data_IF_042000571933
#
_entry.id   IF_042000571933
#
_cell.length_a   1.000
_cell.length_b   1.000
_cell.length_c   1.000
_cell.angle_alpha   90.00
_cell.angle_beta   90.00
_cell.angle_gamma   90.00
#
_symmetry.space_group_name_H-M   'P 1'
#
loop_
_entity.id
_entity.type
_entity.pdbx_description
1 polymer ?
#
# COMPACT_ATOMS: atom_id res chain seq x y z
N UNK A 1 -1.76 -35.25 5.41
CA UNK A 1 -0.44 -34.10 5.75
C UNK A 1 0.42 -34.42 4.22
N UNK A 2 -0.09 -32.81 4.07
CA UNK A 2 1.43 -31.64 3.37
C UNK A 2 2.56 -31.51 3.87
N UNK A 3 3.92 -32.14 3.64
CA UNK A 3 4.70 -31.66 3.72
C UNK A 3 5.79 -31.00 2.93
N UNK A 4 5.21 -29.51 2.87
CA UNK A 4 6.80 -28.48 1.96
C UNK A 4 7.75 -28.36 1.99
N UNK A 5 8.71 -28.73 1.40
CA UNK A 5 9.81 -29.03 1.62
C UNK A 5 11.04 -27.80 0.77
N UNK A 6 10.04 -26.65 0.16
CA UNK A 6 10.38 -25.35 -0.86
C UNK A 6 10.78 -24.41 0.43
N UNK A 7 10.85 -24.61 1.41
CA UNK A 7 11.67 -23.51 2.47
C UNK A 7 13.08 -23.07 2.08
N UNK A 8 13.13 -21.73 1.67
CA UNK A 8 14.90 -21.84 1.91
C UNK A 8 15.40 -20.98 3.06
N UNK A 9 15.02 -21.23 4.04
CA UNK A 9 15.62 -20.51 5.64
C UNK A 9 15.95 -21.84 6.32
N UNK A 10 17.22 -21.98 6.83
CA UNK A 10 17.47 -23.11 7.79
C UNK A 10 17.19 -22.69 9.23
N UNK A 11 16.17 -23.56 10.19
CA UNK A 11 16.18 -23.19 11.22
C UNK A 11 14.13 -23.29 11.40
N UNK A 12 13.97 -22.80 10.39
CA UNK A 12 12.50 -22.58 10.58
C UNK A 12 11.64 -23.43 10.06
N UNK A 13 10.23 -23.21 10.90
CA UNK A 13 9.40 -24.52 10.22
C UNK A 13 7.84 -23.46 9.97
N UNK A 14 7.66 -23.43 9.04
CA UNK A 14 6.14 -22.33 8.40
C UNK A 14 5.04 -23.24 8.97
N UNK A 15 4.27 -22.57 9.15
CA UNK A 15 2.92 -23.59 9.87
C UNK A 15 1.81 -22.88 9.42
N UNK A 16 2.18 -21.62 8.54
CA UNK A 16 0.65 -20.87 7.82
C UNK A 16 1.57 -20.32 6.92
N UNK A 17 0.51 -19.64 5.99
CA UNK A 17 0.52 -19.23 5.13
C UNK A 17 -0.42 -18.02 4.39
N UNK A 18 -0.12 -16.74 4.62
CA UNK A 18 -1.76 -15.90 4.05
C UNK A 18 -1.89 -16.44 2.68
N UNK A 19 -3.19 -16.17 2.11
CA UNK A 19 -3.54 -16.08 0.90
C UNK A 19 -3.75 -14.99 0.43
N UNK A 20 -3.90 -14.63 -0.76
CA UNK A 20 -3.76 -13.44 -1.28
C UNK A 20 -5.33 -12.97 -2.55
N UNK A 21 -5.83 -12.34 -2.58
CA UNK A 21 -6.70 -11.92 -4.15
C UNK A 21 -6.38 -10.41 -3.96
N UNK A 22 -5.84 -10.12 -5.19
CA UNK A 22 -6.18 -8.69 -6.20
C UNK A 22 -7.61 -8.08 -6.63
N UNK A 23 -7.62 -6.97 -6.05
CA UNK A 23 -8.80 -6.24 -6.52
C UNK A 23 -8.19 -5.24 -7.10
N UNK A 24 -9.15 -4.64 -8.59
CA UNK A 24 -8.81 -3.84 -9.74
C UNK A 24 -10.17 -2.99 -9.20
N UNK A 25 -10.03 -1.63 -9.10
CA UNK A 25 -11.07 -0.78 -9.27
C UNK A 25 -10.83 0.29 -10.12
N UNK A 26 -11.84 0.42 -11.12
CA UNK A 26 -11.61 1.14 -12.40
C UNK A 26 -12.59 1.79 -13.06
N UNK A 27 -12.55 3.16 -13.31
CA UNK A 27 -12.94 4.26 -13.70
C UNK A 27 -13.09 4.94 -15.30
N UNK A 28 -13.80 5.26 -16.12
CA UNK A 28 -14.06 6.00 -17.42
C UNK A 28 -14.41 6.94 -17.29
N UNK A 29 -13.94 8.17 -17.30
CA UNK A 29 -14.56 9.30 -17.30
C UNK A 29 -13.83 10.12 -18.52
N UNK A 30 -15.03 11.72 -18.80
CA UNK A 30 -14.56 12.36 -19.13
C UNK A 30 -13.75 13.38 -19.03
N UNK A 31 -12.77 13.88 -19.49
CA UNK A 31 -12.23 14.87 -18.74
C UNK A 31 -12.69 16.63 -18.98
N UNK A 32 -12.37 17.27 -18.47
CA UNK A 32 -12.80 18.89 -18.48
C UNK A 32 -11.86 19.85 -18.88
N UNK A 33 -11.63 20.65 -19.51
CA UNK A 33 -10.60 21.64 -19.87
C UNK A 33 -10.69 22.27 -18.44
N UNK A 34 -9.34 22.43 -18.31
CA UNK A 34 -8.64 23.23 -17.07
C UNK A 34 -8.76 25.07 -17.20
N UNK A 35 -8.69 25.66 -16.26
CA UNK A 35 -8.71 26.95 -15.89
C UNK A 35 -7.69 27.71 -16.77
N UNK A 36 -7.39 28.47 -18.22
CA UNK A 36 -6.14 29.07 -18.83
C UNK A 36 -5.37 29.97 -17.43
N UNK A 37 -6.30 29.94 -16.76
CA UNK A 37 -6.07 31.96 -15.52
C UNK A 37 -5.16 30.52 -14.70
N UNK A 38 -4.98 29.34 -14.30
CA UNK A 38 -4.43 28.73 -13.43
C UNK A 38 -3.17 28.14 -13.96
N UNK A 39 -2.38 27.99 -12.68
CA UNK A 39 -1.05 27.26 -13.03
C UNK A 39 -0.99 26.24 -12.26
N UNK A 40 0.02 24.69 -13.27
CA UNK A 40 0.19 23.59 -12.77
C UNK A 40 1.32 23.21 -12.02
N UNK A 41 1.26 22.61 -11.18
CA UNK A 41 2.27 21.40 -10.33
C UNK A 41 2.67 20.30 -10.46
N UNK A 42 3.77 19.97 -10.45
CA UNK A 42 4.14 18.42 -10.45
C UNK A 42 4.83 18.72 -8.90
N UNK A 43 3.81 17.44 -8.21
CA UNK A 43 4.31 17.08 -6.67
C UNK A 43 4.82 15.78 -6.76
N UNK A 44 5.92 15.52 -6.67
CA UNK A 44 6.82 14.45 -6.49
C UNK A 44 6.93 13.60 -5.44
N UNK A 45 6.84 13.04 -4.84
CA UNK A 45 6.84 12.32 -3.26
C UNK A 45 8.04 10.88 -3.92
N UNK A 46 9.37 11.07 -3.20
CA UNK A 46 10.04 9.92 -3.12
C UNK A 46 11.09 9.53 -2.20
N UNK A 47 11.94 9.11 -2.06
CA UNK A 47 12.85 8.40 -1.11
C UNK A 47 12.51 7.03 -0.07
N UNK A 48 10.99 6.47 -0.10
CA UNK A 48 10.20 5.92 1.03
C UNK A 48 11.46 4.35 0.17
N UNK A 49 11.34 3.70 1.59
CA UNK A 49 11.95 1.90 1.94
C UNK A 49 11.01 1.63 0.96
N UNK A 50 9.82 0.97 0.78
CA UNK A 50 9.08 0.23 0.34
C UNK A 50 8.96 -0.71 0.90
N UNK A 51 8.86 -2.15 0.25
CA UNK A 51 8.99 -3.62 0.80
C UNK A 51 8.17 -4.41 0.05
N UNK A 52 8.02 -5.91 0.99
CA UNK A 52 7.12 -7.11 0.53
C UNK A 52 5.63 -6.82 0.92
N UNK A 53 5.09 -6.54 0.42
CA UNK A 53 3.17 -6.58 1.08
C UNK A 53 2.85 -7.40 2.05
N UNK A 54 3.48 -8.67 2.01
CA UNK A 54 3.15 -9.39 3.18
C UNK A 54 4.31 -9.71 3.64
N UNK A 55 5.66 -9.52 3.96
CA UNK A 55 6.41 -9.78 4.36
C UNK A 55 6.88 -8.72 5.17
N UNK A 56 6.75 -7.88 4.76
CA UNK A 56 7.40 -6.20 5.74
C UNK A 56 6.03 -4.84 5.78
N UNK A 57 4.79 -5.41 5.36
CA UNK A 57 3.31 -4.66 5.92
C UNK A 57 3.66 -4.22 7.08
N UNK A 58 4.08 -4.94 8.27
CA UNK A 58 4.07 -4.42 9.75
C UNK A 58 5.09 -3.65 10.59
N UNK A 59 5.92 -3.33 9.31
CA UNK A 59 7.20 -2.47 9.84
C UNK A 59 7.20 -1.60 10.10
N UNK A 60 5.68 -1.19 9.57
CA UNK A 60 5.43 0.70 9.85
C UNK A 60 6.09 1.32 8.76
N UNK A 61 6.58 0.57 7.30
CA UNK A 61 7.10 1.46 6.25
C UNK A 61 5.50 2.79 5.49
N UNK A 62 6.08 3.66 5.38
CA UNK A 62 5.19 4.47 4.51
C UNK A 62 4.44 3.79 3.03
N UNK A 63 3.19 4.20 2.52
CA UNK A 63 2.66 4.06 1.84
C UNK A 63 2.92 5.34 0.78
N UNK A 64 3.19 5.69 -0.55
CA UNK A 64 3.21 6.65 -1.13
C UNK A 64 2.02 6.99 -1.83
N UNK A 65 1.23 6.11 -1.84
CA UNK A 65 -0.12 6.19 -2.58
C UNK A 65 -1.12 7.26 -1.06
N UNK A 66 -0.78 6.92 -0.35
CA UNK A 66 -1.30 7.07 1.06
C UNK A 66 -0.98 8.49 1.77
N UNK A 67 0.51 8.72 1.64
CA UNK A 67 0.94 10.27 1.95
C UNK A 67 0.45 10.82 1.17
N UNK A 68 0.50 10.80 -0.49
CA UNK A 68 0.36 11.68 -1.60
C UNK A 68 -1.67 12.06 -1.27
N UNK A 69 -2.23 11.21 -0.89
CA UNK A 69 -3.74 11.09 -0.34
C UNK A 69 -3.80 12.34 0.71
N UNK A 70 -3.31 12.10 1.96
CA UNK A 70 -3.19 13.32 2.73
C UNK A 70 -2.74 14.79 2.04
N UNK A 71 -2.02 14.76 1.77
CA UNK A 71 -1.30 15.98 0.46
C UNK A 71 -2.21 16.53 0.00
N UNK A 72 -3.20 15.48 -1.16
CA UNK A 72 -4.43 16.35 -1.62
C UNK A 72 -5.46 16.18 -1.22
N UNK A 73 -6.02 15.77 -0.19
CA UNK A 73 -7.84 15.66 0.37
C UNK A 73 -7.10 17.57 1.08
N UNK A 74 -5.96 17.60 1.77
CA UNK A 74 -5.86 19.32 2.17
C UNK A 74 -5.96 20.01 0.91
N UNK A 75 -5.01 19.97 -0.09
CA UNK A 75 -4.60 21.10 -1.33
C UNK A 75 -6.37 21.17 -2.01
N UNK A 76 -7.13 20.26 -2.21
CA UNK A 76 -8.59 19.95 -2.55
C UNK A 76 -9.64 21.06 -1.77
N UNK A 77 -9.18 21.16 -0.61
CA UNK A 77 -10.08 21.61 0.29
C UNK A 77 -9.99 22.76 0.69
N UNK A 78 -8.65 23.41 0.70
CA UNK A 78 -8.38 24.25 1.11
C UNK A 78 -7.42 25.58 0.16
N UNK A 79 -7.12 24.90 -1.14
CA UNK A 79 -6.43 25.60 -1.88
C UNK A 79 -6.70 25.43 -3.89
N UNK A 80 -8.26 25.16 -3.42
CA UNK A 80 -8.46 25.14 -4.99
C UNK A 80 -8.21 24.00 -5.76
N UNK A 81 -7.23 23.08 -5.24
CA UNK A 81 -6.34 21.96 -6.36
C UNK A 81 -7.66 21.41 -6.84
N UNK A 82 -7.08 21.17 -8.23
CA UNK A 82 -7.49 20.04 -9.56
C UNK A 82 -6.47 19.29 -9.51
N UNK A 83 -7.48 18.16 -10.06
CA UNK A 83 -6.04 16.85 -9.89
C UNK A 83 -6.21 16.65 -11.70
N UNK A 84 -4.75 16.52 -12.46
CA UNK A 84 -4.92 16.17 -13.50
C UNK A 84 -4.26 14.63 -13.84
N UNK A 85 -3.29 14.27 -13.29
CA UNK A 85 -3.18 13.30 -12.93
C UNK A 85 -2.49 12.85 -11.57
N UNK A 86 -2.36 11.24 -11.56
CA UNK A 86 -1.79 10.57 -10.50
C UNK A 86 -1.47 9.24 -10.56
N UNK A 87 0.08 9.53 -10.26
CA UNK A 87 0.66 7.73 -10.53
C UNK A 87 1.46 7.76 -9.85
N UNK A 88 1.49 6.38 -8.70
CA UNK A 88 1.81 6.17 -7.56
C UNK A 88 2.07 4.16 -7.50
N UNK A 89 3.48 3.85 -7.28
CA UNK A 89 3.05 2.70 -7.51
C UNK A 89 3.82 1.67 -9.00
N UNK A 90 4.32 0.74 -9.20
CA UNK A 90 3.97 -0.14 -10.38
C UNK A 90 4.32 -1.93 -10.01
N UNK A 91 4.20 -2.19 -8.70
CA UNK A 91 4.03 -3.65 -8.40
C UNK A 91 3.18 -3.97 -7.37
N UNK A 92 2.33 -4.44 -7.93
CA UNK A 92 0.84 -4.90 -6.64
C UNK A 92 1.35 -5.70 -5.29
N UNK A 93 2.33 -6.40 -5.01
CA UNK A 93 3.13 -7.11 -4.07
C UNK A 93 4.54 -6.51 -3.54
N UNK A 94 4.43 -4.92 -4.03
CA UNK A 94 5.36 -3.85 -3.32
C UNK A 94 4.81 -3.46 -2.71
N UNK A 95 4.99 -2.02 -1.24
CA UNK A 95 5.02 -0.97 -1.12
C UNK A 95 5.45 0.16 -1.66
N UNK A 96 4.30 1.09 -2.26
CA UNK A 96 4.53 1.79 -2.84
C UNK A 96 5.61 3.11 -2.29
N UNK A 97 6.82 3.03 -3.08
CA UNK A 97 8.01 4.35 -2.68
C UNK A 97 8.03 5.27 -3.23
N UNK A 98 7.29 5.82 -4.51
CA UNK A 98 7.17 6.89 -4.80
C UNK A 98 5.94 6.99 -5.14
N UNK A 99 5.40 8.12 -5.57
CA UNK A 99 4.02 8.93 -6.03
C UNK A 99 4.37 10.13 -6.84
N UNK A 100 3.58 10.56 -8.15
CA UNK A 100 3.59 11.76 -8.70
C UNK A 100 2.28 12.01 -8.86
N UNK A 101 1.92 13.45 -9.22
CA UNK A 101 0.77 13.84 -9.38
C UNK A 101 1.13 15.14 -9.86
N UNK A 102 0.22 15.39 -10.46
CA UNK A 102 -0.14 17.02 -11.68
C UNK A 102 -1.29 17.14 -10.60
N UNK A 103 -1.27 18.65 -10.45
CA UNK A 103 -2.68 19.09 -10.13
C UNK A 103 -2.21 20.71 -10.84
N UNK A 104 -3.91 21.59 -10.82
CA UNK A 104 -3.69 22.72 -10.80
C UNK A 104 -4.59 23.50 -10.26
N UNK A 105 -3.94 24.73 -9.36
CA UNK A 105 -4.57 25.76 -8.44
C UNK A 105 -3.87 26.79 -9.04
N UNK A 106 -5.29 27.78 -8.59
CA UNK A 106 -5.42 29.83 -8.72
C UNK A 106 -3.97 30.14 -8.60
N UNK A 107 -3.16 30.81 -9.50
CA UNK A 107 -2.05 31.28 -9.30
C UNK A 107 -1.81 31.92 -8.12
N UNK A 108 -2.43 32.56 -7.40
CA UNK A 108 -2.42 33.14 -6.05
C UNK A 108 -2.36 32.21 -4.79
N UNK A 109 -2.97 30.75 -4.68
CA UNK A 109 -2.68 29.76 -4.38
C UNK A 109 -1.08 28.86 -4.21
N UNK A 110 -0.45 29.71 -5.36
CA UNK A 110 0.60 28.71 -5.53
C UNK A 110 1.91 28.83 -4.08
N UNK A 111 2.00 29.31 -3.54
CA UNK A 111 3.13 30.04 -2.92
C UNK A 111 2.35 28.94 -1.43
N UNK A 112 1.20 29.10 -0.65
CA UNK A 112 0.24 28.47 -0.07
C UNK A 112 0.85 27.03 0.21
N UNK A 113 0.55 26.42 -1.39
CA UNK A 113 0.43 24.93 -2.02
C UNK A 113 1.99 24.51 -1.65
N UNK A 114 3.13 25.37 -2.37
CA UNK A 114 4.17 25.07 -1.83
C UNK A 114 4.85 25.05 -0.43
N UNK A 115 4.21 25.96 0.55
CA UNK A 115 4.96 25.89 1.74
C UNK A 115 4.07 24.77 2.23
N UNK A 116 2.60 24.30 2.13
CA UNK A 116 2.52 23.19 2.27
C UNK A 116 3.06 21.95 2.27
N UNK A 117 3.53 22.05 0.55
CA UNK A 117 4.62 20.64 0.53
C UNK A 117 5.69 20.50 1.75
N UNK A 118 6.36 22.03 1.80
CA UNK A 118 7.39 21.76 2.79
C UNK A 118 6.97 21.34 4.14
N UNK A 119 5.79 21.79 4.58
CA UNK A 119 5.11 20.70 5.73
C UNK A 119 4.89 20.12 5.88
N UNK A 120 4.22 18.88 4.74
CA UNK A 120 4.50 17.75 4.96
C UNK A 120 5.47 16.93 4.70
N UNK A 121 7.23 17.49 3.77
CA UNK A 121 8.17 16.53 4.06
C UNK A 121 8.57 16.93 5.04
N UNK A 122 8.71 18.36 6.37
CA UNK A 122 9.15 17.78 7.07
C UNK A 122 8.14 17.32 8.16
N UNK A 123 6.48 17.38 8.86
CA UNK A 123 5.85 16.29 9.17
C UNK A 123 6.53 14.92 8.94
N UNK A 124 6.19 14.24 7.52
CA UNK A 124 6.25 12.93 7.51
C UNK A 124 7.58 12.61 7.54
N UNK A 125 8.77 13.04 7.39
CA UNK A 125 10.17 13.51 7.77
C UNK A 125 10.29 13.05 9.74
N UNK A 126 9.73 13.54 10.62
CA UNK A 126 9.37 13.12 11.86
C UNK A 126 8.37 11.60 12.27
N UNK A 127 7.09 11.75 10.83
CA UNK A 127 6.45 10.54 11.45
C UNK A 127 7.12 9.50 11.33
N UNK A 128 7.85 9.10 10.39
CA UNK A 128 8.38 7.79 10.00
C UNK A 128 10.37 7.94 10.14
N UNK A 129 10.57 9.09 10.58
CA UNK A 129 12.23 8.86 11.51
C UNK A 129 12.36 7.61 11.55
N UNK A 130 12.04 6.20 11.98
CA UNK A 130 12.39 5.19 12.46
C UNK A 130 12.15 4.14 11.26
N UNK A 131 11.14 4.33 10.56
CA UNK A 131 10.79 3.15 9.72
C UNK A 131 11.77 3.63 8.43
N UNK A 132 11.69 5.02 7.81
CA UNK A 132 11.75 5.41 6.40
C UNK A 132 13.00 5.86 6.55
N UNK A 133 13.58 6.04 5.21
CA UNK A 133 15.08 6.63 5.20
C UNK A 133 14.38 7.90 4.62
N UNK A 134 14.93 9.27 4.59
CA UNK A 134 14.94 10.71 4.37
C UNK A 134 13.94 11.06 3.54
N UNK A 135 12.76 10.73 3.57
CA UNK A 135 11.62 11.35 2.25
C UNK A 135 11.63 12.54 1.69
N UNK A 136 11.94 12.73 0.26
CA UNK A 136 11.90 13.73 -0.56
C UNK A 136 9.98 13.90 -1.07
N UNK A 137 9.57 15.09 -1.17
CA UNK A 137 8.64 15.72 -1.31
C UNK A 137 8.65 17.26 -1.72
N UNK A 138 8.75 17.31 -3.03
CA UNK A 138 8.63 18.36 -3.93
C UNK A 138 7.78 18.90 -4.41
N UNK A 139 7.34 19.93 -4.94
CA UNK A 139 6.21 20.50 -5.85
C UNK A 139 7.43 21.40 -7.10
N UNK A 140 7.25 21.48 -8.44
CA UNK A 140 7.76 21.91 -9.49
C UNK A 140 6.71 22.50 -10.35
N UNK A 141 6.69 23.90 -11.15
CA UNK A 141 6.10 24.23 -12.41
C UNK A 141 5.87 23.48 -13.15
N UNK A 142 5.02 23.15 -14.09
CA UNK A 142 5.19 22.36 -15.21
C UNK A 142 4.20 23.22 -16.34
N UNK A 143 4.36 23.27 -17.45
CA UNK A 143 2.87 23.28 -18.71
C UNK A 143 1.73 23.26 -17.95
N UNK A 144 0.76 23.98 -18.00
CA UNK A 144 -0.96 23.89 -17.70
C UNK A 144 -1.48 23.00 -18.83
N UNK A 145 -1.38 21.71 -18.18
CA UNK A 145 -2.28 20.83 -19.01
C UNK A 145 -3.88 21.65 -19.64
N UNK A 146 -4.09 21.13 -21.00
CA UNK A 146 -5.39 21.47 -21.38
C UNK A 146 -6.29 21.01 -20.90
N UNK A 147 -6.20 19.86 -20.52
CA UNK A 147 -7.68 18.60 -19.58
C UNK A 147 -7.21 17.82 -18.31
N UNK A 148 -8.05 18.01 -17.12
CA UNK A 148 -8.10 17.59 -16.08
C UNK A 148 -9.26 16.90 -15.56
N UNK A 149 -9.13 16.19 -14.32
CA UNK A 149 -10.73 15.50 -13.45
C UNK A 149 -11.39 16.20 -13.41
N UNK A 150 -13.01 15.60 -13.55
CA UNK A 150 -13.53 16.24 -13.39
C UNK A 150 -13.71 16.73 -11.87
N UNK A 151 -14.07 17.48 -10.89
CA UNK A 151 -14.30 18.06 -9.86
C UNK A 151 -14.63 16.94 -8.76
N UNK A 152 -16.49 16.34 -9.05
CA UNK A 152 -16.84 15.53 -8.46
C UNK A 152 -16.57 14.05 -8.54
N UNK A 153 -15.72 13.77 -10.32
CA UNK A 153 -15.09 12.43 -9.75
C UNK A 153 -13.44 12.56 -9.36
N UNK A 154 -12.52 13.80 -8.82
CA UNK A 154 -11.50 14.11 -7.99
C UNK A 154 -11.80 14.17 -6.91
N UNK A 155 -12.77 14.50 -6.54
CA UNK A 155 -13.11 14.28 -4.72
C UNK A 155 -13.49 13.01 -4.48
N UNK A 156 -14.26 12.35 -5.36
CA UNK A 156 -14.46 10.84 -4.77
C UNK A 156 -13.61 10.16 -4.61
N UNK A 157 -12.92 10.24 -5.82
CA UNK A 157 -11.30 9.42 -6.10
C UNK A 157 -10.28 9.71 -4.79
N UNK A 158 -9.83 10.60 -4.51
CA UNK A 158 -9.35 11.19 -3.41
C UNK A 158 -9.98 10.97 -2.23
N UNK A 159 -11.08 11.05 -2.02
CA UNK A 159 -11.90 10.41 -0.54
C UNK A 159 -11.52 8.93 -0.43
N UNK A 160 -11.58 8.32 -1.79
CA UNK A 160 -11.75 6.57 -1.18
C UNK A 160 -10.33 6.03 -1.65
N UNK A 161 -9.31 6.42 -2.05
CA UNK A 161 -7.86 6.63 -1.96
C UNK A 161 -7.40 6.93 -0.34
N UNK A 162 -8.10 7.80 -0.28
CA UNK A 162 -7.75 8.44 1.45
C UNK A 162 -8.39 7.16 2.40
N UNK A 163 -9.61 7.26 2.43
CA UNK A 163 -9.93 6.45 3.09
C UNK A 163 -10.10 4.61 3.26
N UNK A 164 -9.60 4.66 2.04
CA UNK A 164 -9.34 2.58 1.86
C UNK A 164 -8.56 2.08 2.98
N UNK A 165 -8.81 0.78 3.00
CA UNK A 165 -7.96 -0.05 4.20
C UNK A 165 -6.39 -0.21 3.74
N UNK A 166 -5.56 0.74 4.40
CA UNK A 166 -3.73 -0.08 3.82
C UNK A 166 -3.28 -0.20 5.00
N UNK A 167 -2.05 -1.47 5.20
CA UNK A 167 -1.16 -2.14 5.70
C UNK A 167 -2.22 -3.26 6.65
N UNK A 168 -1.44 -3.06 8.00
CA UNK A 168 -1.96 -4.00 8.50
C UNK A 168 -3.54 -3.98 9.26
N UNK A 169 -4.55 -5.17 9.39
CA UNK A 169 -5.82 -4.91 9.80
C UNK A 169 -6.24 -5.63 10.87
N UNK A 170 -5.40 -6.89 10.65
CA UNK A 170 -5.11 -7.99 12.04
C UNK A 170 -4.11 -8.61 12.17
N UNK A 171 -3.37 -9.06 13.60
CA UNK A 171 -2.56 -9.38 14.11
C UNK A 171 -3.52 -11.06 14.62
N UNK A 172 -2.34 -12.14 14.27
CA UNK A 172 -2.21 -13.26 14.84
C UNK A 172 -3.01 -13.63 16.21
N UNK A 173 -3.66 -13.43 17.03
CA UNK A 173 -3.88 -13.33 18.67
C UNK A 173 -2.46 -14.20 19.28
N UNK A 174 -2.66 -15.75 18.68
CA UNK A 174 -1.60 -17.08 19.43
C UNK A 174 -0.31 -16.47 19.27
N UNK A 175 0.35 -16.03 17.81
CA UNK A 175 1.45 -15.64 17.87
C UNK A 175 1.87 -14.58 17.01
N UNK A 176 2.67 -14.05 18.32
CA UNK A 176 3.45 -12.66 18.25
C UNK A 176 4.25 -12.11 16.83
N UNK A 177 3.83 -11.18 16.87
CA UNK A 177 4.00 -10.43 15.55
C UNK A 177 4.01 -10.99 13.92
N UNK A 178 3.02 -11.17 14.39
CA UNK A 178 2.25 -12.16 12.67
C UNK A 178 1.49 -11.91 12.62
N UNK A 179 1.28 -11.16 11.18
CA UNK A 179 -0.13 -10.57 10.10
C UNK A 179 -0.86 -11.69 9.44
N UNK A 180 -1.96 -11.59 10.49
CA UNK A 180 -3.25 -12.55 9.90
C UNK A 180 -3.99 -11.83 8.59
N UNK A 181 -4.39 -10.29 8.66
CA UNK A 181 -5.21 -9.95 7.79
C UNK A 181 -4.38 -8.48 7.13
N UNK A 182 -4.27 -8.38 6.28
CA UNK A 182 -3.32 -6.73 5.63
C UNK A 182 -3.94 -6.56 4.15
N UNK A 183 -3.48 -5.26 3.64
CA UNK A 183 -4.25 -4.27 2.54
C UNK A 183 -2.56 -3.89 1.94
N UNK A 184 -2.28 -3.88 0.97
CA UNK A 184 -1.89 -2.90 0.22
C UNK A 184 -2.25 -1.96 -1.11
N UNK A 185 -1.96 -0.59 -0.77
CA UNK A 185 -2.37 0.37 -1.66
C UNK A 185 -1.46 0.16 -2.46
N UNK A 186 -1.05 -0.94 -3.82
CA UNK A 186 -0.29 -1.35 -4.82
C UNK A 186 0.00 0.36 -5.73
N UNK A 187 -0.90 0.25 -6.66
CA UNK A 187 -1.00 1.38 -7.96
C UNK A 187 -2.46 1.94 -7.71
N UNK A 188 -1.84 3.49 -8.17
CA UNK A 188 -2.77 4.02 -8.13
C UNK A 188 -2.54 5.08 -9.78
N UNK A 189 -3.37 4.45 -10.97
CA UNK A 189 -3.06 5.56 -11.83
C UNK A 189 -4.28 5.81 -12.63
N UNK A 190 -4.25 7.59 -12.47
CA UNK A 190 -5.46 8.37 -12.96
C UNK A 190 -4.60 9.31 -13.47
N UNK A 191 -5.92 9.76 -15.19
CA UNK A 191 -5.36 10.07 -16.21
C UNK A 191 -5.77 10.26 -16.91
N UNK A 192 -6.18 10.75 -18.06
CA UNK A 192 -6.72 10.42 -19.69
C UNK A 192 -7.41 9.85 -19.30
N UNK A 193 -8.20 10.13 -18.95
CA UNK A 193 -9.89 10.00 -19.21
C UNK A 193 -10.38 8.41 -18.52
N UNK A 194 -9.19 7.88 -17.38
CA UNK A 194 -9.20 6.55 -17.10
C UNK A 194 -8.47 6.99 -15.52
N UNK A 195 -9.31 6.31 -14.11
CA UNK A 195 -8.35 6.01 -13.36
C UNK A 195 -8.01 4.56 -12.96
N UNK A 196 -7.76 4.03 -12.58
CA UNK A 196 -7.08 2.46 -12.04
C UNK A 196 -6.68 2.44 -10.81
N UNK A 197 -7.04 1.88 -9.72
CA UNK A 197 -6.24 1.25 -8.86
C UNK A 197 -6.18 -0.18 -8.64
N UNK A 198 -5.10 -0.42 -7.87
CA UNK A 198 -4.85 -1.87 -7.58
C UNK A 198 -4.64 -2.17 -5.94
N UNK A 199 -5.20 -2.99 -5.31
CA UNK A 199 -4.90 -3.98 -3.97
C UNK A 199 -4.64 -5.17 -4.10
N UNK A 200 -3.49 -5.50 -3.31
CA UNK A 200 -3.68 -6.70 -3.00
C UNK A 200 -3.84 -6.81 -1.46
N UNK A 201 -4.99 -7.67 -1.12
CA UNK A 201 -5.14 -7.98 0.21
C UNK A 201 -4.75 -9.59 0.60
N UNK A 202 -4.29 -9.62 1.61
CA UNK A 202 -3.93 -10.83 2.36
C UNK A 202 -4.73 -11.69 3.54
N UNK A 203 -4.82 -12.93 3.26
CA UNK A 203 -5.19 -13.11 5.23
C UNK A 203 -4.81 -14.74 5.39
N UNK A 204 -4.50 -15.18 6.04
CA UNK A 204 -4.17 -16.35 6.88
C UNK A 204 -5.57 -17.43 6.90
N UNK A 205 -6.83 -16.44 7.07
CA UNK A 205 -8.00 -16.98 7.56
C UNK A 205 -9.41 -16.12 6.42
N UNK A 206 -9.43 -17.20 5.23
CA UNK A 206 -10.42 -17.00 4.05
C UNK A 206 -11.24 -15.85 4.18
N UNK A 207 -12.26 -16.01 5.58
CA UNK A 207 -13.37 -15.17 5.94
C UNK A 207 -13.13 -13.50 5.97
N UNK A 208 -11.37 -13.56 6.53
CA UNK A 208 -11.45 -12.47 6.60
C UNK A 208 -10.89 -11.76 5.58
N UNK A 209 -9.93 -12.56 4.86
CA UNK A 209 -9.90 -12.07 3.38
C UNK A 209 -11.03 -11.64 2.59
N UNK A 210 -12.26 -12.02 2.48
CA UNK A 210 -13.59 -11.68 2.25
C UNK A 210 -13.81 -10.58 2.70
N UNK A 211 -14.12 -10.88 4.13
CA UNK A 211 -14.57 -9.24 4.90
C UNK A 211 -13.81 -8.00 4.44
N UNK A 212 -12.71 -8.03 4.26
CA UNK A 212 -11.46 -6.55 4.00
C UNK A 212 -11.73 -6.78 2.11
N UNK A 213 -11.76 -7.46 1.34
CA UNK A 213 -11.67 -7.40 0.15
C UNK A 213 -13.59 -7.12 0.05
N UNK A 214 -14.68 -6.91 0.50
CA UNK A 214 -15.52 -6.68 0.54
C UNK A 214 -15.98 -5.42 1.21
N UNK A 215 -15.05 -4.68 2.29
CA UNK A 215 -14.47 -3.26 2.78
C UNK A 215 -14.58 -2.64 1.57
N UNK A 216 -13.10 -2.51 0.96
CA UNK A 216 -12.51 -2.38 -0.20
C UNK A 216 -13.52 -2.17 -1.34
N UNK A 217 -14.21 -3.68 -2.57
CA UNK A 217 -15.08 -3.11 -3.28
C UNK A 217 -16.27 -2.10 -2.29
N UNK A 218 -16.53 -2.06 -1.67
CA UNK A 218 -17.49 -0.93 -1.16
C UNK A 218 -17.13 0.33 -0.92
N UNK A 219 -15.56 0.50 -0.59
CA UNK A 219 -15.44 1.92 -0.48
C UNK A 219 -15.19 2.71 -2.08
N UNK A 220 -14.56 1.79 -2.87
CA UNK A 220 -14.42 2.12 -3.97
C UNK A 220 -15.62 2.20 -4.99
N UNK A 221 -16.67 1.47 -5.06
CA UNK A 221 -17.64 1.35 -5.66
C UNK A 221 -18.83 2.76 -5.04
N UNK A 222 -18.74 2.99 -3.76
CA UNK A 222 -18.98 4.82 -3.73
C UNK A 222 -18.50 5.43 -4.32
N UNK A 223 -17.42 5.72 -4.53
CA UNK A 223 -16.67 6.39 -5.95
C UNK A 223 -16.68 6.36 -6.72
N UNK A 224 -18.09 5.62 -7.64
CA UNK A 224 -18.26 5.61 -8.56
C UNK A 224 -17.65 4.25 -9.61
N UNK A 225 -16.33 3.63 -8.94
CA UNK A 225 -15.68 3.08 -10.12
C UNK A 225 -16.41 1.38 -9.91
N UNK A 226 -16.14 0.57 -11.64
CA UNK A 226 -16.47 -0.83 -10.82
C UNK A 226 -14.65 -1.49 -10.42
N UNK A 227 -15.34 -2.54 -9.37
CA UNK A 227 -14.37 -3.14 -9.08
C UNK A 227 -14.54 -4.64 -9.32
N UNK A 228 -13.43 -5.43 -9.49
CA UNK A 228 -13.04 -6.84 -9.88
C UNK A 228 -11.98 -7.14 -8.74
N UNK A 229 -12.50 -8.46 -8.53
CA UNK A 229 -11.89 -9.37 -7.45
C UNK A 229 -10.72 -10.38 -8.72
N UNK A 230 -9.68 -11.14 -8.51
CA UNK A 230 -9.15 -12.23 -9.38
C UNK A 230 -7.63 -12.71 -8.39
N UNK A 231 -7.35 -13.60 -8.74
CA UNK A 231 -6.20 -14.11 -8.72
C UNK A 231 -6.28 -14.39 -7.15
N UNK A 232 -7.48 -14.77 -6.90
CA UNK A 232 -7.63 -15.18 -5.36
C UNK A 232 -7.28 -17.14 -4.92
N UNK A 233 -6.10 -17.11 -3.93
CA UNK A 233 -6.00 -18.64 -3.23
C UNK A 233 -6.30 -18.49 -1.99
N UNK A 234 -6.78 -19.44 -1.59
CA UNK A 234 -6.70 -19.63 -0.18
C UNK A 234 -5.51 -19.42 1.04
N UNK A 235 -6.15 -18.84 2.35
CA UNK A 235 -5.06 -18.81 3.47
C UNK A 235 -4.62 -20.40 3.71
N UNK A 236 -3.67 -20.44 4.64
CA UNK A 236 -3.32 -21.58 5.60
C UNK A 236 -3.19 -21.04 6.91
N UNK A 237 -4.43 -21.15 7.76
CA UNK A 237 -4.54 -20.25 8.98
C UNK A 237 -3.61 -21.60 9.96
N UNK A 238 -2.34 -20.88 11.06
CA UNK A 238 -1.30 -21.85 11.26
C UNK A 238 -1.80 -22.30 13.08
N UNK A 239 -1.06 -23.59 12.92
CA UNK A 239 -2.36 -24.58 14.07
C UNK A 239 -1.10 -25.04 14.83
N UNK A 240 -0.70 -24.40 15.99
CA UNK A 240 0.49 -24.13 16.77
C UNK A 240 0.64 -25.85 18.02
N UNK A 241 -0.84 -25.96 17.87
CA UNK A 241 -1.36 -27.82 18.60
C UNK A 241 -1.30 -28.42 17.65
N UNK A 242 -1.09 -28.50 16.52
CA UNK A 242 -0.66 -29.78 15.48
C UNK A 242 0.17 -30.55 15.88
N UNK A 243 -0.04 -32.33 15.79
CA UNK A 243 0.47 -33.25 16.40
C UNK A 243 1.94 -33.37 15.61
N UNK A 244 1.54 -32.98 13.88
CA UNK A 244 2.90 -33.21 13.05
C UNK A 244 3.88 -31.97 13.19
N UNK A 245 3.85 -30.77 13.48
CA UNK A 245 4.79 -29.41 14.22
C UNK A 245 5.05 -29.90 15.72
N UNK A 246 4.50 -30.59 16.65
CA UNK A 246 5.29 -31.31 17.94
C UNK A 246 6.53 -32.27 17.47
N UNK A 247 6.16 -33.32 16.47
CA UNK A 247 7.14 -34.41 15.25
C UNK A 247 8.34 -33.76 15.17
N UNK A 248 7.78 -32.46 13.87
CA UNK A 248 8.97 -32.03 13.51
C UNK A 248 9.59 -31.34 14.41
N UNK A 249 9.43 -30.32 15.54
CA UNK A 249 10.15 -29.19 16.35
C UNK A 249 11.12 -30.52 17.22
N UNK A 250 10.34 -31.84 17.34
CA UNK A 250 11.65 -32.84 19.06
C UNK A 250 12.40 -33.24 17.18
N UNK A 251 11.79 -33.89 16.48
CA UNK A 251 13.19 -34.13 14.91
C UNK A 251 13.72 -33.08 14.81
N UNK A 252 13.96 -31.60 14.47
CA UNK A 252 14.88 -30.57 14.13
C UNK A 252 15.49 -30.85 15.27
N UNK A 253 15.35 -30.54 16.66
CA UNK A 253 15.80 -30.56 18.00
C UNK A 253 17.27 -31.56 18.23
N UNK A 254 16.75 -32.85 17.58
CA UNK A 254 17.44 -33.75 17.85
C UNK A 254 18.96 -33.84 16.79
N UNK A 255 18.34 -33.58 15.49
CA UNK A 255 19.08 -33.00 14.11
C UNK A 255 19.93 -31.72 15.00
N UNK A 256 19.88 -31.01 15.12
CA UNK A 256 20.61 -29.56 15.97
C UNK A 256 21.72 -29.72 16.81
N UNK A 257 21.30 -30.66 17.68
CA UNK A 257 22.33 -31.06 18.84
C UNK A 257 23.11 -31.65 18.71
N UNK A 258 22.74 -32.52 17.69
CA UNK A 258 23.86 -33.61 17.06
C UNK A 258 24.57 -33.09 16.49
N UNK A 259 24.25 -31.94 15.81
CA UNK A 259 25.25 -31.09 14.45
C UNK A 259 26.58 -30.13 15.33
N UNK A 260 25.68 -29.47 16.72
CA UNK A 260 26.50 -28.92 17.45
C UNK A 260 27.60 -29.21 17.89
N UNK A 261 26.82 -30.55 18.92
CA UNK A 261 27.78 -31.74 19.57
C UNK A 261 29.22 -31.87 18.60
N UNK A 262 29.15 -31.96 17.27
CA UNK A 262 29.75 -32.55 16.69
C UNK A 262 30.89 -31.60 15.96
N UNK A 263 30.41 -30.43 16.56
CA UNK A 263 31.27 -29.13 16.10
C UNK A 263 32.01 -28.88 17.14
N UNK A 264 31.80 -28.88 18.41
CA UNK A 264 32.33 -28.49 19.47
C UNK A 264 33.42 -29.81 19.84
N UNK A 265 33.41 -31.04 19.79
CA UNK A 265 34.25 -31.51 19.29
C UNK A 265 35.48 -31.59 18.65
N UNK A 266 35.51 -30.61 18.00
CA UNK A 266 36.81 -30.34 16.99
C UNK A 266 37.79 -29.08 17.25
N UNK A 267 37.54 -28.28 18.20
CA UNK A 267 37.50 -26.88 18.75
C UNK A 267 39.01 -27.18 19.94
#
# INVERSE_FOLDING_TARGET
>A
ILLNLDSEEEGELYIGCAGGEDLTAVLEYKEVETDPADIALKVTLKGLRGGHSGLEINEGRANANKLMARFMNQVITYDEACLVSWQGGNMRNAIPRECEVVITVPAEEEADVLEFVQECEALWNEEYHVHETPISFKAERVELPAMMVPDEIKDNLVDAIYACQNGVMRMIPTIPDTVETSSNLAIVSIGGGKAEIKILARSSRDSMKDYLNTALESCFSMAGMEVTRSGGYSGWEPNVDSPILKAMKESYKACLLYTSDAADERS
#
